data_IF_168478260739
#
_entry.id   IF_168478260739
#
_cell.length_a   1.000
_cell.length_b   1.000
_cell.length_c   1.000
_cell.angle_alpha   90.00
_cell.angle_beta   90.00
_cell.angle_gamma   90.00
#
_symmetry.space_group_name_H-M   'P 1'
#
loop_
_entity.id
_entity.type
_entity.pdbx_description
1 polymer ?
#
# COMPACT_ATOMS: atom_id res chain seq x y z
N UNK A 1 -10.19 -31.06 9.07
CA UNK A 1 -10.39 -29.64 9.73
C UNK A 1 -10.79 -28.79 8.58
N UNK A 2 -11.77 -28.34 8.42
CA UNK A 2 -11.99 -27.16 6.90
C UNK A 2 -11.40 -25.93 7.71
N UNK A 3 -10.44 -25.47 7.02
CA UNK A 3 -9.98 -24.19 7.29
C UNK A 3 -11.15 -23.44 6.45
N UNK A 4 -12.03 -22.92 7.89
CA UNK A 4 -12.40 -21.37 7.66
C UNK A 4 -12.45 -19.97 6.62
N UNK A 5 -12.23 -20.18 5.41
CA UNK A 5 -11.89 -18.99 4.21
C UNK A 5 -12.51 -17.89 4.77
N UNK A 6 -12.23 -17.18 5.28
CA UNK A 6 -11.59 -15.90 6.25
C UNK A 6 -11.78 -15.11 4.92
N UNK A 7 -12.94 -13.96 5.23
CA UNK A 7 -13.53 -12.77 4.08
C UNK A 7 -12.21 -11.62 4.65
N UNK A 8 -11.64 -10.95 4.04
CA UNK A 8 -10.49 -9.68 4.43
C UNK A 8 -11.75 -8.94 4.18
N UNK A 9 -12.18 -8.09 5.40
CA UNK A 9 -12.39 -6.54 5.14
C UNK A 9 -11.23 -5.91 4.21
N UNK A 10 -11.68 -4.58 3.52
CA UNK A 10 -10.82 -3.90 2.84
C UNK A 10 -10.88 -2.46 3.79
N UNK A 11 -9.24 -2.43 4.00
CA UNK A 11 -8.45 -2.07 5.09
C UNK A 11 -6.93 -1.79 4.67
N UNK A 12 -6.39 -0.63 5.49
CA UNK A 12 -5.14 -0.25 4.86
C UNK A 12 -4.17 -1.48 5.95
N UNK A 13 -2.96 -1.54 4.43
CA UNK A 13 -2.15 -3.03 4.99
C UNK A 13 -0.63 -2.61 4.99
N UNK A 14 0.10 -2.79 5.87
CA UNK A 14 1.61 -2.92 5.77
C UNK A 14 1.91 -3.77 5.23
N UNK A 15 2.81 -3.18 4.46
CA UNK A 15 4.13 -4.47 3.36
C UNK A 15 4.79 -4.07 4.02
N UNK A 16 5.07 -5.45 5.08
CA UNK A 16 6.77 -5.02 5.94
C UNK A 16 7.93 -5.43 4.85
N UNK A 17 8.99 -4.68 5.26
CA UNK A 17 10.34 -4.67 4.49
C UNK A 17 10.45 -3.62 3.62
N UNK A 18 9.14 -2.70 3.50
CA UNK A 18 9.44 -1.72 2.42
C UNK A 18 8.90 -0.42 2.89
N UNK A 19 7.98 -0.49 4.56
CA UNK A 19 7.74 0.65 5.08
C UNK A 19 6.27 1.40 4.16
N UNK A 20 5.84 0.59 3.50
CA UNK A 20 4.38 1.07 2.70
C UNK A 20 3.35 0.13 2.76
N UNK A 21 2.02 1.21 3.52
CA UNK A 21 0.67 0.95 3.69
C UNK A 21 0.04 0.69 2.19
N UNK A 22 -0.96 -0.57 1.75
CA UNK A 22 -1.92 -0.64 1.02
C UNK A 22 -3.07 0.10 1.21
N UNK A 23 -3.44 1.07 0.12
CA UNK A 23 -4.73 2.21 0.73
C UNK A 23 -6.01 0.79 -0.53
N UNK A 24 -6.36 0.11 0.47
CA UNK A 24 -7.76 -0.34 -0.15
C UNK A 24 -8.98 -0.44 0.25
N UNK A 25 -8.95 1.09 0.97
CA UNK A 25 -10.38 1.61 1.25
C UNK A 25 -10.37 2.65 0.19
N UNK A 26 -11.75 3.26 -1.17
CA UNK A 26 -12.18 4.01 -1.81
C UNK A 26 -11.74 5.17 -1.69
N UNK A 27 -11.39 5.81 -0.07
CA UNK A 27 -10.99 7.45 -0.11
C UNK A 27 -9.58 7.42 -0.62
N UNK A 28 -9.15 8.53 -1.16
CA UNK A 28 -7.86 9.24 -1.00
C UNK A 28 -7.06 9.64 0.32
N UNK A 29 -5.94 8.67 0.74
CA UNK A 29 -5.26 9.48 1.53
C UNK A 29 -4.27 10.44 1.19
N UNK A 30 -3.74 11.41 2.27
CA UNK A 30 -3.16 12.60 1.75
C UNK A 30 -1.85 12.69 2.77
N UNK A 31 -0.66 13.38 2.12
CA UNK A 31 0.25 14.00 2.86
C UNK A 31 -0.10 15.00 3.97
N UNK A 32 0.39 14.55 4.98
CA UNK A 32 -0.17 15.13 6.51
C UNK A 32 -1.70 14.69 7.25
N UNK A 33 -2.14 13.51 6.22
CA UNK A 33 -3.33 12.96 7.26
C UNK A 33 -2.95 12.34 8.37
N UNK A 34 -3.96 12.45 9.54
CA UNK A 34 -3.62 12.03 10.95
C UNK A 34 -4.33 11.00 10.45
N UNK A 35 -3.85 9.59 11.31
CA UNK A 35 -5.15 8.27 11.77
C UNK A 35 -4.33 7.92 13.44
N UNK A 36 -5.88 7.43 13.47
CA UNK A 36 -5.84 6.17 15.17
C UNK A 36 -5.79 4.99 14.28
N UNK A 37 -4.53 4.28 14.57
CA UNK A 37 -4.22 3.40 14.12
C UNK A 37 -5.59 2.04 15.55
N UNK A 38 -6.56 1.21 15.17
CA UNK A 38 -7.02 0.33 15.42
C UNK A 38 -7.22 -1.02 14.76
N UNK A 39 -5.89 -1.83 15.61
CA UNK A 39 -5.82 -2.94 14.88
C UNK A 39 -5.62 -2.70 13.54
N UNK A 40 -6.17 -3.26 12.89
CA UNK A 40 -5.88 -3.28 11.52
C UNK A 40 -6.23 -1.88 10.47
N UNK A 41 -7.52 -1.02 11.31
CA UNK A 41 -8.23 -0.11 10.63
C UNK A 41 -7.47 1.16 11.07
N UNK A 42 -7.30 2.06 10.18
CA UNK A 42 -7.10 3.32 9.95
C UNK A 42 -8.20 4.18 10.14
N UNK A 43 -8.46 4.99 11.48
CA UNK A 43 -9.14 6.23 11.54
C UNK A 43 -9.12 7.59 11.40
N UNK A 44 -9.15 7.81 9.95
CA UNK A 44 -8.74 8.86 9.90
C UNK A 44 -9.72 10.26 10.60
N UNK A 45 -8.08 11.21 11.44
CA UNK A 45 -8.60 11.61 12.29
C UNK A 45 -8.60 13.78 11.77
N UNK A 46 -8.09 13.44 10.54
CA UNK A 46 -8.34 14.70 9.27
C UNK A 46 -6.68 15.10 9.44
N UNK A 47 -6.32 16.10 8.37
CA UNK A 47 -5.06 16.53 7.92
C UNK A 47 -4.07 17.59 9.16
N UNK A 48 -3.32 17.85 9.13
CA UNK A 48 -2.53 18.54 9.96
C UNK A 48 -2.72 19.30 9.73
N UNK A 49 -2.95 20.23 8.26
CA UNK A 49 -3.19 21.23 7.81
C UNK A 49 -4.61 21.87 8.36
N UNK A 50 -5.37 21.57 9.00
CA UNK A 50 -6.29 21.58 8.89
C UNK A 50 -6.93 21.75 10.52
N UNK A 51 -6.20 20.92 11.45
CA UNK A 51 -6.27 20.18 12.63
C UNK A 51 -5.17 21.31 13.51
N UNK A 52 -4.22 22.20 12.83
CA UNK A 52 -3.74 22.73 13.98
C UNK A 52 -3.36 24.42 12.59
N UNK A 53 -3.54 25.90 13.07
CA UNK A 53 -3.37 26.71 12.24
C UNK A 53 -1.36 27.21 12.24
N UNK A 54 -0.65 26.39 12.79
CA UNK A 54 0.60 26.62 13.04
C UNK A 54 1.58 25.82 12.14
N UNK A 55 1.05 24.83 11.29
CA UNK A 55 1.67 24.10 10.41
C UNK A 55 0.95 23.75 8.43
N UNK A 56 2.07 24.52 8.12
CA UNK A 56 1.91 25.06 6.76
C UNK A 56 2.91 23.56 6.37
N UNK A 57 2.64 22.62 5.18
CA UNK A 57 3.38 21.45 4.64
C UNK A 57 3.60 21.58 2.87
N UNK A 58 2.67 22.27 2.62
CA UNK A 58 2.68 22.18 0.79
C UNK A 58 3.99 22.83 0.16
N UNK A 59 4.80 23.75 0.93
CA UNK A 59 6.54 24.03 0.50
C UNK A 59 7.39 22.96 0.89
N UNK A 60 6.76 22.11 1.85
CA UNK A 60 8.19 20.90 1.96
C UNK A 60 7.69 19.83 1.74
N UNK A 61 6.58 19.38 0.95
CA UNK A 61 6.10 18.55 0.03
C UNK A 61 7.07 18.45 -1.51
N UNK A 62 8.58 17.35 -1.77
CA UNK A 62 8.33 17.13 -2.65
C UNK A 62 8.17 15.76 -3.05
N UNK A 63 8.06 15.87 -5.12
CA UNK A 63 7.53 15.18 -5.63
C UNK A 63 8.58 14.30 -6.66
N UNK A 64 8.60 13.15 -6.82
CA UNK A 64 9.97 12.42 -7.47
C UNK A 64 9.62 12.33 -9.14
N UNK A 65 10.28 12.35 -10.14
CA UNK A 65 9.96 11.81 -11.57
C UNK A 65 9.10 10.87 -11.30
N UNK A 66 8.33 10.85 -12.52
CA UNK A 66 7.64 9.62 -13.48
C UNK A 66 8.63 8.45 -13.54
N UNK A 67 8.04 7.11 -13.08
CA UNK A 67 8.85 6.07 -12.92
C UNK A 67 8.07 5.09 -12.74
N UNK A 68 8.37 3.95 -13.49
CA UNK A 68 7.64 2.65 -13.27
C UNK A 68 8.07 1.82 -11.40
N UNK A 69 6.83 1.56 -10.85
CA UNK A 69 7.07 1.19 -9.45
C UNK A 69 6.65 0.03 -9.24
N UNK A 70 8.03 -1.01 -8.86
CA UNK A 70 7.61 -2.31 -8.76
C UNK A 70 8.06 -2.83 -7.04
N UNK A 71 7.21 -3.62 -6.79
CA UNK A 71 7.74 -4.04 -5.63
C UNK A 71 7.29 -5.32 -5.26
N UNK A 72 7.78 -6.52 -4.24
CA UNK A 72 7.14 -7.44 -3.58
C UNK A 72 7.30 -7.42 -2.22
N UNK A 73 6.71 -7.66 -1.74
CA UNK A 73 6.97 -7.69 -0.09
C UNK A 73 6.82 -9.65 0.62
N UNK A 74 7.72 -9.58 1.44
CA UNK A 74 7.70 -10.89 1.53
C UNK A 74 9.07 -11.90 0.98
N UNK A 75 9.21 -12.94 1.64
CA UNK A 75 9.99 -14.06 0.96
C UNK A 75 10.41 -14.57 0.10
N UNK A 76 8.72 -14.47 -0.42
CA UNK A 76 8.88 -15.46 -1.77
C UNK A 76 7.92 -15.16 -2.62
N UNK A 77 7.75 -14.93 -4.20
CA UNK A 77 6.86 -15.23 -4.90
C UNK A 77 7.61 -15.75 -6.21
N UNK A 78 6.14 -16.49 -7.15
CA UNK A 78 6.27 -17.11 -8.33
C UNK A 78 5.67 -15.97 -9.09
N UNK A 79 5.52 -15.84 -10.54
CA UNK A 79 5.18 -15.11 -11.70
C UNK A 79 5.05 -16.15 -12.56
N UNK A 80 4.10 -16.83 -12.96
CA UNK A 80 3.86 -17.70 -14.35
C UNK A 80 3.12 -17.09 -15.57
N UNK A 81 3.95 -16.20 -16.70
CA UNK A 81 3.23 -16.05 -17.80
C UNK A 81 2.72 -16.96 -18.24
N UNK A 82 1.73 -16.66 -19.17
CA UNK A 82 0.78 -17.69 -20.13
C UNK A 82 1.39 -18.50 -20.83
N UNK A 83 0.90 -20.02 -21.75
CA UNK A 83 1.60 -20.49 -22.25
C UNK A 83 2.56 -21.76 -21.44
N UNK A 84 1.76 -22.21 -20.29
CA UNK A 84 2.40 -23.07 -19.58
C UNK A 84 1.22 -24.27 -19.61
N UNK A 85 1.50 -25.44 -20.12
CA UNK A 85 0.70 -26.44 -20.18
C UNK A 85 0.19 -27.09 -19.16
N UNK A 86 1.30 -26.91 -18.02
CA UNK A 86 1.20 -27.65 -16.49
C UNK A 86 0.17 -26.78 -15.80
N UNK A 87 0.46 -25.78 -15.94
CA UNK A 87 -0.20 -24.85 -15.11
C UNK A 87 -1.80 -24.51 -15.65
N UNK A 88 -1.98 -25.04 -16.88
CA UNK A 88 -3.03 -24.81 -17.90
C UNK A 88 -3.51 -23.48 -17.38
N UNK A 89 -2.83 -22.39 -17.87
CA UNK A 89 -2.55 -21.12 -17.91
C UNK A 89 -2.91 -20.93 -19.67
N UNK A 90 -3.84 -19.68 -19.74
CA UNK A 90 -4.37 -19.28 -21.06
C UNK A 90 -3.62 -18.07 -21.50
N UNK A 91 -3.21 -18.05 -22.62
CA UNK A 91 -2.38 -16.96 -23.60
C UNK A 91 -2.27 -15.26 -22.32
N UNK A 92 -3.81 -14.82 -22.30
CA UNK A 92 -3.65 -13.61 -21.51
C UNK A 92 -4.13 -14.23 -19.97
N UNK A 93 -3.27 -14.97 -19.12
CA UNK A 93 -3.15 -14.93 -18.01
C UNK A 93 -2.05 -15.32 -17.36
N UNK A 94 -1.69 -14.83 -16.59
CA UNK A 94 -0.77 -14.39 -15.45
C UNK A 94 -1.05 -15.10 -14.11
N UNK A 95 -0.32 -16.23 -13.23
CA UNK A 95 -0.43 -16.77 -12.30
C UNK A 95 0.63 -15.83 -11.32
N UNK A 96 -0.02 -15.46 -10.16
CA UNK A 96 0.50 -15.21 -9.15
C UNK A 96 1.14 -16.46 -7.43
N UNK A 97 2.02 -16.27 -7.54
CA UNK A 97 2.18 -17.61 -6.42
C UNK A 97 2.94 -17.01 -5.06
N UNK A 98 1.99 -16.76 -4.15
CA UNK A 98 2.60 -16.37 -2.98
C UNK A 98 2.46 -17.46 -1.90
N UNK A 99 3.88 -17.61 -1.91
CA UNK A 99 4.89 -18.37 -0.94
C UNK A 99 5.39 -18.35 0.62
N UNK A 100 4.40 -17.26 0.84
CA UNK A 100 3.98 -16.28 1.79
C UNK A 100 3.52 -16.20 2.54
N UNK A 101 2.97 -15.86 3.98
CA UNK A 101 1.76 -15.12 4.75
C UNK A 101 2.28 -13.70 4.29
N UNK A 102 1.14 -12.51 4.34
CA UNK A 102 1.22 -11.07 4.66
C UNK A 102 2.10 -10.49 3.51
N UNK A 103 1.88 -11.42 2.04
CA UNK A 103 3.15 -10.97 1.32
C UNK A 103 2.17 -9.73 0.19
N UNK A 104 3.00 -9.18 -0.65
CA UNK A 104 2.44 -8.08 -1.79
C UNK A 104 3.11 -7.97 -2.77
N UNK A 105 2.38 -8.16 -3.95
CA UNK A 105 3.06 -7.68 -5.11
C UNK A 105 2.45 -6.77 -5.75
N UNK A 106 3.15 -5.80 -6.42
CA UNK A 106 2.74 -4.24 -6.82
C UNK A 106 3.70 -4.16 -8.27
N UNK A 107 2.85 -3.94 -9.47
CA UNK A 107 3.21 -2.60 -10.47
C UNK A 107 2.67 -1.95 -10.42
N UNK A 108 3.44 -0.82 -10.77
CA UNK A 108 2.37 0.46 -10.74
C UNK A 108 3.37 1.27 -11.90
N UNK A 109 2.65 2.56 -13.03
CA UNK A 109 2.82 2.77 -14.35
C UNK A 109 2.64 3.80 -14.41
N UNK A 110 3.88 4.22 -14.52
CA UNK A 110 3.97 5.92 -14.21
C UNK A 110 3.61 7.06 -13.06
N UNK A 111 4.70 6.02 -12.02
CA UNK A 111 3.91 6.72 -10.20
C UNK A 111 5.22 7.50 -10.06
N UNK A 112 4.20 8.02 -9.38
CA UNK A 112 5.29 9.95 -8.58
C UNK A 112 5.17 9.38 -7.03
N UNK A 113 6.03 9.96 -6.34
CA UNK A 113 6.43 9.53 -5.19
C UNK A 113 6.15 10.57 -4.64
N UNK A 114 5.16 11.51 -3.67
CA UNK A 114 5.51 12.72 -2.82
C UNK A 114 5.73 12.37 -1.07
N UNK A 115 6.32 13.46 -1.09
CA UNK A 115 6.96 13.14 0.14
C UNK A 115 7.24 14.43 0.92
N UNK A 116 6.79 14.10 2.00
CA UNK A 116 7.03 15.52 3.64
C UNK A 116 8.24 15.32 3.85
N UNK A 117 8.96 16.59 3.64
CA UNK A 117 10.75 16.68 4.62
C UNK A 117 9.96 17.06 6.02
N UNK A 118 9.47 16.27 6.70
CA UNK A 118 9.24 16.22 8.25
C UNK A 118 10.52 16.72 8.60
N UNK A 119 11.78 16.97 8.40
CA UNK A 119 12.80 17.50 9.47
C UNK A 119 12.24 18.77 8.87
N UNK A 120 11.81 19.60 8.33
CA UNK A 120 11.50 20.91 8.15
C UNK A 120 10.14 21.23 9.22
N UNK A 121 8.75 20.39 9.96
CA UNK A 121 8.08 20.89 10.35
C UNK A 121 7.90 19.89 11.83
N UNK A 122 8.85 19.30 12.03
CA UNK A 122 9.13 18.43 13.39
C UNK A 122 8.93 18.85 14.59
N UNK A 123 9.91 20.27 15.00
CA UNK A 123 9.24 20.52 15.94
C UNK A 123 8.05 21.09 16.40
N UNK A 124 7.05 21.37 15.06
CA UNK A 124 6.20 22.04 15.28
C UNK A 124 5.00 20.95 15.65
N UNK A 125 5.01 19.54 14.45
CA UNK A 125 4.58 18.49 14.66
C UNK A 125 4.74 17.97 16.28
N UNK A 126 5.59 18.36 17.04
CA UNK A 126 6.06 17.28 18.23
C UNK A 126 5.57 18.07 19.19
N UNK A 127 5.71 19.76 18.69
CA UNK A 127 4.65 20.39 19.37
C UNK A 127 2.78 19.82 20.11
N UNK A 128 2.14 19.60 18.68
CA UNK A 128 0.80 19.17 18.37
C UNK A 128 0.83 17.98 18.91
N UNK A 129 1.54 16.88 18.81
CA UNK A 129 1.43 15.35 19.12
C UNK A 129 1.73 15.30 20.92
N UNK A 130 2.51 16.51 21.41
CA UNK A 130 2.38 16.20 22.81
C UNK A 130 1.37 16.73 23.31
N UNK A 131 0.26 18.28 22.85
CA UNK A 131 -0.69 19.23 23.17
C UNK A 131 -1.86 17.98 22.79
N UNK A 132 -1.90 16.60 22.38
CA UNK A 132 -3.10 15.86 21.82
C UNK A 132 -2.69 14.15 23.22
N UNK A 133 -1.32 14.17 23.52
CA UNK A 133 -0.89 13.08 24.53
C UNK A 133 -0.82 11.99 23.33
N UNK A 134 -0.48 11.85 21.97
CA UNK A 134 -0.45 10.97 21.05
C UNK A 134 1.20 10.42 21.82
N UNK A 135 2.04 11.45 22.19
CA UNK A 135 3.40 11.08 22.37
C UNK A 135 3.59 10.30 23.42
N UNK A 136 2.48 9.84 24.33
CA UNK A 136 2.67 9.07 25.74
C UNK A 136 3.05 7.41 25.55
N UNK A 137 3.69 7.09 26.63
CA UNK A 137 3.86 5.33 26.14
C UNK A 137 2.65 4.18 25.65
N UNK A 138 2.14 4.75 26.17
CA UNK A 138 0.38 4.12 25.47
C UNK A 138 0.29 4.11 24.08
N UNK A 139 0.47 5.77 23.60
CA UNK A 139 -0.35 5.92 22.61
C UNK A 139 0.41 6.08 21.33
N UNK A 140 2.11 6.22 21.40
CA UNK A 140 2.88 6.09 20.29
C UNK A 140 2.60 5.66 19.35
N UNK A 141 1.85 4.58 19.10
CA UNK A 141 1.69 3.68 18.12
C UNK A 141 0.43 3.45 17.51
N UNK A 142 -0.47 4.28 17.95
CA UNK A 142 -1.88 4.36 17.54
C UNK A 142 -2.11 5.50 17.45
N UNK A 143 -1.01 6.08 16.89
CA UNK A 143 -0.98 7.33 15.99
C UNK A 143 -0.37 7.88 14.88
N UNK A 144 -0.60 7.95 13.50
CA UNK A 144 0.63 7.95 12.74
C UNK A 144 0.21 9.07 11.92
N UNK A 145 1.24 9.78 11.03
CA UNK A 145 0.86 10.41 10.17
C UNK A 145 1.55 10.58 8.79
N UNK A 146 0.70 10.54 7.98
CA UNK A 146 0.84 10.18 6.80
C UNK A 146 2.27 10.84 5.61
N UNK A 147 3.48 10.32 6.14
CA UNK A 147 4.69 11.26 5.05
C UNK A 147 4.93 10.86 3.61
N UNK A 148 4.18 10.43 2.81
CA UNK A 148 4.52 10.36 1.36
C UNK A 148 3.52 8.91 1.02
N UNK A 149 2.72 9.64 -0.41
CA UNK A 149 2.00 8.94 -0.83
C UNK A 149 2.61 8.83 -2.29
N UNK A 150 2.24 6.98 -2.87
CA UNK A 150 2.79 6.80 -4.05
C UNK A 150 1.04 7.17 -5.13
N UNK A 151 1.18 8.30 -6.36
CA UNK A 151 0.07 8.00 -7.46
C UNK A 151 0.82 7.55 -8.08
N UNK A 152 -0.55 6.83 -8.95
CA UNK A 152 0.45 6.06 -10.20
C UNK A 152 -1.07 5.98 -11.55
N UNK A 153 -0.38 6.35 -12.75
CA UNK A 153 -1.78 6.46 -13.68
C UNK A 153 -2.48 5.19 -13.92
N UNK A 154 -2.12 4.14 -13.56
CA UNK A 154 -2.38 2.84 -13.59
C UNK A 154 -1.60 1.82 -12.79
N UNK A 155 -1.93 0.88 -12.30
CA UNK A 155 -1.43 -0.50 -11.54
C UNK A 155 -2.19 -1.84 -10.78
N UNK A 156 -1.53 -2.30 -10.52
CA UNK A 156 -1.95 -3.52 -9.91
C UNK A 156 -0.62 -3.42 -8.59
N UNK A 157 -2.20 -3.71 -7.55
CA UNK A 157 -1.48 -4.02 -6.09
C UNK A 157 -2.44 -5.31 -5.92
N UNK A 158 -1.58 -6.19 -5.42
CA UNK A 158 -2.28 -7.79 -5.02
C UNK A 158 -1.72 -8.12 -3.37
N UNK A 159 -2.38 -7.81 -2.46
CA UNK A 159 -1.97 -8.44 -1.12
C UNK A 159 -2.86 -9.99 -0.89
N UNK A 160 -1.56 -10.74 -0.26
CA UNK A 160 -2.34 -12.02 -0.21
C UNK A 160 -2.05 -11.56 1.73
N UNK A 161 -2.79 -12.50 2.46
CA UNK A 161 -3.07 -13.03 4.08
C UNK A 161 -2.36 -14.65 4.11
N UNK A 162 -2.55 -15.40 2.96
CA UNK A 162 -2.38 -16.67 3.76
C UNK A 162 -1.23 -16.82 2.48
N UNK A 163 -0.45 -17.90 3.21
CA UNK A 163 1.05 -18.70 2.64
C UNK A 163 -0.08 -19.54 1.43
N UNK A 164 1.10 -19.73 0.15
CA UNK A 164 0.44 -20.55 -0.83
C UNK A 164 -0.83 -20.07 -1.99
N UNK A 165 -1.54 -18.92 -1.18
CA UNK A 165 -2.49 -18.27 -2.27
C UNK A 165 -1.76 -18.03 -4.27
N UNK A 166 -2.44 -18.44 -4.86
CA UNK A 166 -2.81 -18.51 -6.15
C UNK A 166 -3.99 -17.36 -6.39
N UNK A 167 -3.04 -16.32 -7.14
CA UNK A 167 -3.76 -15.67 -7.80
C UNK A 167 -3.76 -15.52 -9.17
N UNK A 168 -4.56 -15.63 -10.02
CA UNK A 168 -4.21 -15.92 -11.66
C UNK A 168 -5.54 -14.41 -12.15
N UNK A 169 -4.31 -13.33 -12.92
CA UNK A 169 -4.97 -11.94 -13.37
C UNK A 169 -5.26 -13.05 -14.65
N UNK A 170 -6.16 -12.58 -15.53
CA UNK A 170 -6.75 -12.35 -16.43
C UNK A 170 -7.31 -10.77 -17.45
N UNK A 171 -6.32 -10.96 -18.39
CA UNK A 171 -6.76 -10.07 -19.36
C UNK A 171 -7.99 -10.08 -20.01
N UNK A 172 -8.16 -8.60 -20.62
CA UNK A 172 -9.79 -9.04 -21.49
C UNK A 172 -9.48 -9.13 -22.48
N UNK A 173 -8.46 -9.64 -23.08
CA UNK A 173 -7.78 -9.67 -24.56
C UNK A 173 -7.00 -11.01 -24.41
N UNK A 174 -7.03 -11.81 -25.46
CA UNK A 174 -6.40 -12.85 -25.95
C UNK A 174 -5.10 -12.73 -26.12
N UNK A 175 -4.45 -11.26 -26.11
CA UNK A 175 -2.99 -11.32 -26.63
C UNK A 175 -2.32 -12.18 -25.15
N UNK A 176 -0.96 -12.29 -25.83
CA UNK A 176 -0.16 -12.97 -24.50
C UNK A 176 0.15 -11.88 -23.72
N UNK A 177 0.54 -12.12 -22.32
CA UNK A 177 1.20 -11.56 -21.37
C UNK A 177 2.93 -11.32 -21.35
N UNK A 178 3.59 -10.92 -22.06
CA UNK A 178 4.82 -11.35 -22.36
C UNK A 178 5.53 -10.46 -20.67
N UNK A 179 5.49 -10.17 -20.40
CA UNK A 179 5.90 -9.20 -18.96
C UNK A 179 5.21 -8.53 -17.49
N UNK A 180 5.76 -8.88 -16.68
CA UNK A 180 5.40 -8.26 -15.33
C UNK A 180 5.35 -6.63 -16.05
N UNK A 181 5.83 -5.99 -16.68
CA UNK A 181 5.44 -4.52 -16.79
C UNK A 181 4.03 -4.21 -17.50
N UNK A 182 3.21 -5.29 -18.07
CA UNK A 182 2.01 -5.18 -18.87
C UNK A 182 0.43 -5.59 -17.68
N UNK A 183 1.42 -6.40 -16.42
CA UNK A 183 0.53 -6.03 -15.19
C UNK A 183 0.64 -4.12 -14.37
N UNK A 184 1.47 -3.69 -15.11
CA UNK A 184 1.18 -1.96 -14.51
C UNK A 184 0.69 -1.24 -15.30
N UNK A 185 -0.27 -1.98 -16.28
CA UNK A 185 -2.09 -1.26 -17.13
C UNK A 185 -3.24 -1.72 -16.12
N UNK A 186 -3.12 -2.36 -15.50
CA UNK A 186 -4.60 -2.24 -14.23
C UNK A 186 -5.73 -2.99 -15.23
N UNK A 187 -5.58 -3.10 -16.78
CA UNK A 187 -6.42 -4.00 -17.36
C UNK A 187 -6.44 -5.64 -17.22
N UNK A 188 -6.47 -6.02 -15.53
CA UNK A 188 -7.31 -7.48 -15.07
C UNK A 188 -8.17 -7.78 -14.64
N UNK A 189 -9.28 -8.71 -14.85
CA UNK A 189 -9.48 -9.50 -13.54
C UNK A 189 -8.64 -10.20 -12.86
N UNK A 190 -9.27 -10.16 -12.04
CA UNK A 190 -8.33 -11.05 -10.90
C UNK A 190 -9.38 -12.64 -10.40
N UNK A 191 -8.70 -13.77 -10.36
CA UNK A 191 -9.52 -15.25 -9.51
C UNK A 191 -8.39 -15.82 -8.63
N UNK A 192 -8.82 -15.63 -7.33
CA UNK A 192 -7.75 -16.37 -6.29
C UNK A 192 -8.70 -17.25 -5.79
N UNK A 193 -7.99 -18.54 -5.69
CA UNK A 193 -8.19 -19.89 -4.60
C UNK A 193 -8.64 -19.71 -2.82
N UNK A 194 -8.17 -18.37 -2.37
CA UNK A 194 -8.80 -17.80 -1.12
C UNK A 194 -9.57 -16.52 -1.34
N UNK A 195 -10.46 -16.35 -0.08
CA UNK A 195 -11.07 -14.80 0.16
C UNK A 195 -9.76 -13.86 1.12
N UNK A 196 -8.98 -14.50 1.27
CA UNK A 196 -7.76 -13.85 2.02
C UNK A 196 -7.05 -13.35 1.07
N UNK A 197 -7.74 -12.30 0.39
CA UNK A 197 -6.83 -11.34 -0.87
C UNK A 197 -7.60 -10.26 -0.46
N UNK A 198 -6.63 -9.28 -0.86
CA UNK A 198 -6.88 -7.62 -1.39
C UNK A 198 -6.34 -7.13 -2.38
N UNK A 199 -6.82 -6.62 -3.48
CA UNK A 199 -6.42 -5.94 -4.81
C UNK A 199 -6.96 -4.47 -4.63
N UNK A 200 -6.04 -3.99 -5.56
CA UNK A 200 -6.50 -2.96 -6.07
C UNK A 200 -5.79 -2.71 -7.91
N UNK A 201 -7.11 -2.95 -8.89
CA UNK A 201 -6.24 -2.83 -9.85
C UNK A 201 -7.17 -2.20 -11.13
N UNK A 202 -6.76 -0.93 -11.21
CA UNK A 202 -7.17 0.03 -12.12
C UNK A 202 -6.59 0.39 -13.69
N UNK A 203 -6.83 0.46 -14.34
CA UNK A 203 -6.50 1.40 -16.05
C UNK A 203 -6.68 2.75 -15.54
N UNK A 204 -6.74 3.44 -14.30
CA UNK A 204 -7.40 4.89 -13.95
C UNK A 204 -6.24 5.04 -13.02
N UNK A 205 -6.14 6.23 -12.94
CA UNK A 205 -5.34 6.85 -11.93
C UNK A 205 -5.87 6.62 -10.33
N UNK A 206 -4.84 6.25 -9.53
CA UNK A 206 -4.86 5.30 -8.28
C UNK A 206 -3.95 6.07 -7.48
N UNK A 207 -4.51 5.29 -6.39
CA UNK A 207 -3.15 6.43 -5.09
C UNK A 207 -3.08 5.36 -4.10
N UNK A 208 -2.65 3.44 -4.46
CA UNK A 208 -2.51 3.04 -4.21
C UNK A 208 -1.77 2.66 -2.76
N UNK A 209 -0.56 3.76 -2.58
CA UNK A 209 0.22 3.15 -1.27
C UNK A 209 0.83 4.87 -1.08
N UNK A 210 1.12 4.18 0.37
CA UNK A 210 1.42 5.53 1.55
C UNK A 210 2.38 5.29 2.18
N UNK A 211 3.30 5.84 2.59
CA UNK A 211 4.06 5.84 4.14
C UNK A 211 3.55 6.51 5.27
N UNK A 212 3.65 5.68 6.21
CA UNK A 212 3.18 6.88 7.62
C UNK A 212 4.28 6.71 8.34
N UNK A 213 4.77 7.59 9.28
CA UNK A 213 5.17 8.10 10.47
C UNK A 213 4.46 7.69 11.83
N UNK A 214 5.67 7.01 12.95
CA UNK A 214 4.93 6.92 14.14
C UNK A 214 6.51 8.07 14.96
N UNK A 215 5.61 8.31 16.55
CA UNK A 215 6.02 9.23 17.24
C UNK A 215 7.30 7.85 18.41
N UNK A 216 8.35 7.71 18.34
CA UNK A 216 9.73 6.94 18.63
C UNK A 216 9.56 7.40 20.17
N UNK A 217 10.11 6.94 20.97
CA UNK A 217 10.14 7.10 22.54
C UNK A 217 11.50 8.27 22.78
N UNK A 218 12.32 8.64 21.58
CA UNK A 218 13.11 10.16 21.82
C UNK A 218 12.23 10.96 21.31
N UNK A 219 11.46 10.60 20.89
CA UNK A 219 10.26 11.83 20.55
C UNK A 219 10.51 12.24 18.93
N UNK A 220 11.44 11.43 18.10
CA UNK A 220 11.46 11.32 16.24
C UNK A 220 10.55 10.89 16.17
N UNK A 221 10.07 11.02 14.73
CA UNK A 221 9.46 10.37 13.62
C UNK A 221 10.09 9.36 12.75
N UNK A 222 9.24 8.71 12.51
CA UNK A 222 10.33 6.96 11.92
C UNK A 222 8.92 6.53 11.36
N UNK A 223 9.72 5.93 10.12
CA UNK A 223 8.44 5.07 9.38
C UNK A 223 7.96 3.78 9.40
N UNK A 224 6.85 3.69 10.02
CA UNK A 224 6.41 2.28 10.20
C UNK A 224 6.96 1.04 9.55
N UNK A 225 7.60 -0.05 10.30
CA UNK A 225 8.02 -1.07 9.81
C UNK A 225 7.81 -2.11 10.19
#
# INVERSE_FOLDING_TARGET
MSASSRSLTKSNRLFSGVGYYGNFLNSPVKIGDIFQVDGNEHIKLGNIQQLTTGISIKEFIEQSNEANFKFTSGKSFEINFGVNAELKLAKGEVLINFKSNSSAFVSLNDAKVSVLSIGMIEDKLKAYWKSKGYDQAGNRRNYIIVSSVIESVSGTVIFSEEKNNKVVLKASTDEEIKSIKALGSGQFEYVSNTKATLEIISPKTIQPLYRALWIRANGKFDIVS
#
